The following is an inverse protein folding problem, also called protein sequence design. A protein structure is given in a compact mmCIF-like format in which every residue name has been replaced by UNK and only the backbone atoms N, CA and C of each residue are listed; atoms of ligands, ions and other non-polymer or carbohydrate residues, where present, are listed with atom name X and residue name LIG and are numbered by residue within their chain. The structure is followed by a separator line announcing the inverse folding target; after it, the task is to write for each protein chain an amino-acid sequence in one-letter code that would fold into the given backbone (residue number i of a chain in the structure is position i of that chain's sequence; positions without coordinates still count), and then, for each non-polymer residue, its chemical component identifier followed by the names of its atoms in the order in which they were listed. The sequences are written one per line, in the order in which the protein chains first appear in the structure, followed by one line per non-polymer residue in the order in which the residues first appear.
data_IF_827711836316
#
_entry.id   IF_827711836316
#
_cell.length_a   1.000
_cell.length_b   1.000
_cell.length_c   1.000
_cell.angle_alpha   90.00
_cell.angle_beta   90.00
_cell.angle_gamma   90.00
#
_symmetry.space_group_name_H-M   'P 1'
#
loop_
_entity.id
_entity.type
_entity.pdbx_description
1 polymer ?
#
# COMPACT_ATOMS: atom_id res chain seq x y z
N UNK A 1 -30.08 13.39 -1.65
CA UNK A 1 -29.29 13.40 -3.24
C UNK A 1 -26.91 13.05 -2.48
N UNK A 2 -26.93 12.05 -2.59
CA UNK A 2 -25.68 11.75 -1.83
C UNK A 2 -25.09 12.35 -2.96
N UNK A 3 -23.87 13.66 -2.50
CA UNK A 3 -23.61 14.19 -3.38
C UNK A 3 -21.80 12.99 -4.13
N UNK A 4 -21.94 12.98 -5.61
CA UNK A 4 -21.01 12.26 -6.18
C UNK A 4 -19.35 12.88 -5.90
N UNK A 5 -19.45 12.87 -4.22
CA UNK A 5 -17.67 13.59 -4.46
C UNK A 5 -17.22 11.96 -5.36
N UNK A 6 -16.60 12.23 -6.40
CA UNK A 6 -15.46 11.32 -6.69
C UNK A 6 -14.46 10.87 -5.64
N UNK A 7 -14.30 10.14 -4.89
CA UNK A 7 -13.52 9.51 -3.59
C UNK A 7 -12.55 9.07 -4.43
N UNK A 8 -11.32 10.59 -4.39
CA UNK A 8 -10.53 10.07 -5.05
C UNK A 8 -9.40 9.15 -4.22
N UNK A 9 -8.86 8.24 -4.88
CA UNK A 9 -7.94 7.07 -4.26
C UNK A 9 -7.33 7.58 -3.51
N UNK A 10 -7.00 7.74 -2.30
CA UNK A 10 -5.87 8.57 -1.41
C UNK A 10 -4.60 7.57 -1.55
N UNK A 11 -3.81 8.83 -1.49
CA UNK A 11 -2.63 8.16 -1.55
C UNK A 11 -1.60 8.41 -0.40
N UNK A 12 -1.15 7.45 0.00
CA UNK A 12 0.06 7.48 1.24
C UNK A 12 1.37 7.43 1.53
N UNK A 13 1.60 8.20 1.94
CA UNK A 13 3.09 8.27 2.52
C UNK A 13 3.45 7.43 2.52
N UNK A 14 4.86 6.94 2.96
CA UNK A 14 5.42 5.84 3.32
C UNK A 14 4.95 5.29 5.10
N UNK A 15 4.98 6.34 6.08
CA UNK A 15 4.51 6.44 7.55
C UNK A 15 3.15 5.80 7.18
N UNK A 16 2.23 6.42 6.31
CA UNK A 16 0.92 6.40 6.76
C UNK A 16 0.70 4.58 5.96
N UNK A 17 1.47 4.05 5.04
CA UNK A 17 1.42 2.47 4.78
C UNK A 17 1.61 2.00 5.53
N UNK A 18 2.86 2.17 6.22
CA UNK A 18 3.66 1.61 7.39
C UNK A 18 2.72 1.45 8.59
N UNK A 19 1.63 2.69 8.95
CA UNK A 19 0.87 2.13 9.94
C UNK A 19 -0.48 1.76 9.94
N UNK A 20 -0.67 1.47 8.48
CA UNK A 20 -2.02 0.96 7.84
C UNK A 20 -1.59 -0.43 8.25
N UNK A 21 -0.46 -0.94 7.38
CA UNK A 21 0.09 -2.32 7.62
C UNK A 21 0.19 -3.09 9.17
N UNK A 22 -0.08 -2.18 10.24
CA UNK A 22 0.55 -2.58 11.47
C UNK A 22 1.55 -2.32 12.47
N UNK A 23 1.77 -0.91 12.17
CA UNK A 23 2.74 0.15 12.27
C UNK A 23 4.31 -0.75 11.92
N UNK A 24 4.27 -1.33 10.83
CA UNK A 24 5.43 -1.85 10.26
C UNK A 24 7.18 -0.81 10.44
N UNK A 25 7.80 -1.18 10.30
CA UNK A 25 9.12 0.12 10.41
C UNK A 25 8.94 0.64 8.93
N UNK A 26 9.57 1.25 8.81
CA UNK A 26 10.05 2.42 7.44
C UNK A 26 10.83 1.48 6.77
N UNK A 27 12.30 1.01 7.55
CA UNK A 27 13.28 0.10 6.78
C UNK A 27 12.49 -0.82 5.96
N UNK A 28 12.26 -1.75 7.05
CA UNK A 28 11.48 -2.81 6.30
C UNK A 28 10.61 -2.98 4.88
N UNK A 29 9.22 -1.55 4.99
CA UNK A 29 9.21 -1.36 4.20
C UNK A 29 9.86 -0.84 3.00
N UNK A 30 11.08 -0.18 2.62
CA UNK A 30 11.86 -0.32 2.05
C UNK A 30 12.56 -1.60 1.56
N UNK A 31 13.09 -2.43 2.18
CA UNK A 31 13.20 -3.89 2.17
C UNK A 31 12.43 -4.76 1.30
N UNK A 32 11.33 -4.56 1.60
CA UNK A 32 9.86 -5.54 1.04
C UNK A 32 9.47 -4.87 -0.71
N UNK A 33 9.49 -3.62 -0.95
CA UNK A 33 9.36 -2.71 -2.04
C UNK A 33 11.03 -3.13 -2.77
N UNK A 34 12.04 -3.25 -2.19
CA UNK A 34 13.27 -3.21 -3.43
C UNK A 34 13.43 -5.06 -3.42
N UNK A 35 13.28 -5.97 -2.47
CA UNK A 35 12.59 -6.89 -3.02
C UNK A 35 11.34 -7.89 -3.89
N UNK A 36 10.92 -6.63 -4.34
CA UNK A 36 9.44 -7.22 -4.97
C UNK A 36 8.13 -7.67 -4.01
N UNK A 37 8.41 -7.54 -2.97
CA UNK A 37 7.72 -8.42 -1.89
C UNK A 37 6.25 -7.25 -1.68
N UNK A 38 6.24 -6.24 -1.82
CA UNK A 38 5.00 -5.28 -1.57
C UNK A 38 5.42 -4.37 -3.23
N UNK A 39 4.36 -4.00 -3.48
CA UNK A 39 3.93 -3.28 -4.51
C UNK A 39 4.73 -2.19 -4.72
N UNK A 40 5.51 -1.37 -5.83
CA UNK A 40 5.91 -0.12 -5.94
C UNK A 40 5.02 1.16 -5.77
N UNK A 41 5.26 2.18 -5.36
CA UNK A 41 5.03 3.12 -5.58
C UNK A 41 4.18 3.88 -6.72
N UNK A 42 2.66 3.64 -6.55
CA UNK A 42 2.17 4.80 -7.38
C UNK A 42 2.48 5.82 -7.87
N UNK A 43 3.28 7.05 -7.31
CA UNK A 43 3.92 8.06 -7.46
C UNK A 43 4.79 8.17 -6.71
N UNK A 44 5.94 9.28 -7.42
CA UNK A 44 7.12 9.83 -6.70
C UNK A 44 6.36 11.31 -6.54
N UNK A 45 6.86 11.80 -5.30
CA UNK A 45 6.87 13.34 -5.04
C UNK A 45 8.36 13.76 -4.87
N UNK A 46 9.49 14.39 -6.05
CA UNK A 46 10.38 13.92 -5.87
C UNK A 46 11.18 12.72 -4.73
N UNK A 47 11.63 12.48 -3.82
CA UNK A 47 12.29 11.28 -3.15
C UNK A 47 11.43 10.88 -2.26
N UNK A 48 9.80 11.26 -2.52
CA UNK A 48 8.54 11.19 -1.53
C UNK A 48 7.82 9.60 -2.36
N UNK A 49 8.09 8.56 -1.79
CA UNK A 49 6.94 7.66 -2.59
C UNK A 49 5.59 7.96 -2.19
N UNK A 50 4.80 7.69 -2.53
CA UNK A 50 3.27 7.17 -2.44
C UNK A 50 2.51 6.17 -3.30
N UNK A 51 2.11 6.10 -2.54
CA UNK A 51 0.83 4.54 -2.70
C UNK A 51 -0.26 5.25 -2.79
N UNK A 52 -1.48 4.31 -3.44
CA UNK A 52 -2.58 4.18 -3.88
C UNK A 52 -3.63 3.72 -2.95
N UNK A 53 -4.86 3.49 -2.26
CA UNK A 53 -4.97 2.87 -1.20
C UNK A 53 -5.42 1.45 -1.73
N UNK A 54 -6.20 1.93 -2.91
CA UNK A 54 -6.39 0.75 -3.65
C UNK A 54 -4.79 -0.37 -4.00
N UNK A 55 -4.23 0.36 -4.24
CA UNK A 55 -2.49 -0.28 -4.27
C UNK A 55 -2.42 -1.78 -3.35
N UNK A 56 -2.36 -0.62 -1.83
CA UNK A 56 -2.42 -1.73 -0.88
C UNK A 56 -3.22 -2.86 -0.64
N UNK A 57 -4.63 -2.29 -0.75
CA UNK A 57 -5.71 -2.85 -1.06
C UNK A 57 -5.61 -4.62 -1.48
N UNK A 58 -5.35 -4.26 -2.43
CA UNK A 58 -5.08 -5.48 -3.83
C UNK A 58 -3.96 -6.51 -3.24
N UNK A 59 -2.83 -5.62 -2.62
CA UNK A 59 -1.58 -6.45 -2.16
C UNK A 59 -2.04 -7.38 -0.92
N UNK A 60 -2.94 -6.74 -0.08
CA UNK A 60 -3.16 -7.23 1.11
C UNK A 60 -4.76 -8.19 0.78
N UNK A 61 -5.13 -8.35 0.14
CA UNK A 61 -6.30 -9.27 -0.99
C UNK A 61 -5.28 -10.22 -1.69
N UNK A 62 -4.30 -9.79 -1.81
CA UNK A 62 -3.43 -10.93 -2.82
C UNK A 62 -2.44 -12.21 -1.91
N UNK A 63 -2.37 -11.46 -0.81
CA UNK A 63 -1.62 -12.24 0.62
C UNK A 63 -2.59 -12.84 1.53
N UNK A 64 -3.83 -12.57 1.52
CA UNK A 64 -4.91 -13.21 2.36
C UNK A 64 -5.10 -14.46 1.10
N UNK A 65 -5.12 -14.13 -0.01
CA UNK A 65 -5.34 -15.57 -0.87
C UNK A 65 -4.58 -16.50 -1.10
N UNK A 66 -3.36 -16.34 -0.88
CA UNK A 66 -1.79 -16.81 -0.90
C UNK A 66 -2.26 -17.79 0.17
N UNK A 67 -2.28 -17.21 1.39
CA UNK A 67 -2.56 -17.89 2.64
C UNK A 67 -3.39 -18.82 2.70
N UNK A 68 -4.70 -18.76 2.21
CA UNK A 68 -6.09 -19.78 2.45
C UNK A 68 -5.77 -21.07 1.38
N UNK A 69 -4.84 -20.31 0.49
CA UNK A 69 -4.88 -21.67 -0.58
C UNK A 69 -3.41 -22.55 -0.28
N UNK A 70 -2.89 -22.02 0.53
CA UNK A 70 -1.69 -22.90 1.60
C UNK A 70 -2.06 -23.45 2.70
N UNK A 71 -3.12 -23.66 2.80
CA UNK A 71 -3.89 -24.10 4.50
C UNK A 71 -5.00 -25.38 3.77
#
# INVERSE_FOLDING_TARGET
MLNNLTIEDPRYSKAQVCSYLGELDQTTLDKWVAKEKFPKPDLYLGRHPRWKLSTINAYLAQKEQEYQSCG
#
